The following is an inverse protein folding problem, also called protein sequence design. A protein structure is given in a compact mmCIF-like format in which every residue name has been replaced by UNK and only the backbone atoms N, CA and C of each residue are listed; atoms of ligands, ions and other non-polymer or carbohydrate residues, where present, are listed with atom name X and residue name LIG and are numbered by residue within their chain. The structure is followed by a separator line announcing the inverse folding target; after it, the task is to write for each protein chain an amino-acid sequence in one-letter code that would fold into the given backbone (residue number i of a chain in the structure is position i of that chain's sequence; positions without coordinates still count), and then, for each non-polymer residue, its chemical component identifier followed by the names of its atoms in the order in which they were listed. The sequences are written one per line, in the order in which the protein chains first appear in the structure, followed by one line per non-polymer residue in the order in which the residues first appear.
data_IF_771280335616
#
_entry.id   IF_771280335616
#
_cell.length_a   1.000
_cell.length_b   1.000
_cell.length_c   1.000
_cell.angle_alpha   90.00
_cell.angle_beta   90.00
_cell.angle_gamma   90.00
#
_symmetry.space_group_name_H-M   'P 1'
#
loop_
_entity.id
_entity.type
_entity.pdbx_description
1 polymer ?
#
# COMPACT_ATOMS: atom_id res chain seq x y z
N UNK A 1 47.73 23.77 30.11
CA UNK A 1 46.03 23.21 30.97
C UNK A 1 46.53 22.10 32.12
N UNK A 2 45.82 22.09 33.11
CA UNK A 2 46.34 21.51 33.80
C UNK A 2 46.03 20.07 34.73
N UNK A 3 46.99 19.37 34.93
CA UNK A 3 47.17 17.87 35.28
C UNK A 3 48.24 17.99 36.42
N UNK A 4 47.93 18.67 37.39
CA UNK A 4 49.01 18.70 38.48
C UNK A 4 48.56 18.73 39.88
N UNK A 5 47.63 18.97 40.42
CA UNK A 5 46.31 19.13 41.53
C UNK A 5 46.27 17.72 42.49
N UNK A 6 46.82 16.71 42.64
CA UNK A 6 46.79 15.28 43.39
C UNK A 6 48.18 14.82 43.79
N UNK A 7 48.89 15.91 43.68
CA UNK A 7 50.06 15.02 44.09
C UNK A 7 50.57 15.68 45.36
N UNK A 8 50.14 16.52 46.03
CA UNK A 8 51.18 17.38 46.80
C UNK A 8 50.72 17.23 47.91
N UNK A 9 49.49 16.69 48.54
CA UNK A 9 49.00 16.51 49.73
C UNK A 9 49.86 15.26 50.73
N UNK A 10 50.47 14.50 49.68
CA UNK A 10 50.75 13.52 50.37
C UNK A 10 52.29 13.41 51.16
N UNK A 11 53.16 14.39 51.30
CA UNK A 11 54.26 14.52 50.89
C UNK A 11 55.01 15.81 51.74
N UNK A 12 53.72 15.96 53.42
CA UNK A 12 53.85 16.91 54.00
C UNK A 12 53.85 16.17 55.46
N UNK A 13 53.64 14.84 55.90
CA UNK A 13 53.64 14.21 56.71
C UNK A 13 54.77 13.40 57.11
N UNK A 14 56.02 13.46 56.83
CA UNK A 14 57.40 12.66 57.12
C UNK A 14 58.52 13.70 57.01
N UNK A 15 58.48 14.88 57.55
CA UNK A 15 59.22 15.86 58.47
C UNK A 15 59.33 15.96 59.27
N UNK A 16 59.42 15.14 60.63
CA UNK A 16 59.29 15.83 62.10
C UNK A 16 60.13 17.06 62.53
N UNK A 17 59.62 18.23 62.16
CA UNK A 17 60.49 19.17 62.62
C UNK A 17 59.29 20.41 63.34
N UNK A 18 59.65 20.04 64.97
CA UNK A 18 59.14 21.02 65.68
C UNK A 18 59.25 22.22 65.42
N UNK A 19 57.91 23.38 65.68
CA UNK A 19 58.06 24.54 65.54
C UNK A 19 57.37 24.95 66.77
N UNK A 20 58.36 25.79 67.27
CA UNK A 20 58.29 26.61 68.81
C UNK A 20 57.40 27.55 68.64
N UNK A 21 55.90 28.13 69.02
CA UNK A 21 55.70 29.62 68.88
C UNK A 21 55.55 29.62 70.39
N UNK A 22 56.37 30.91 70.29
CA UNK A 22 56.22 31.56 71.76
C UNK A 22 54.92 32.70 71.73
N UNK A 23 53.79 32.47 72.59
CA UNK A 23 52.89 33.43 72.96
C UNK A 23 53.08 34.43 74.08
N UNK A 24 53.81 35.58 74.13
CA UNK A 24 53.85 35.74 74.55
C UNK A 24 52.15 36.72 75.34
N UNK A 25 52.18 36.55 76.53
CA UNK A 25 50.16 37.18 76.93
C UNK A 25 50.37 38.88 77.62
N UNK A 26 48.98 39.40 77.46
CA UNK A 26 48.48 39.47 78.26
C UNK A 26 46.58 40.09 77.66
N UNK A 27 46.07 40.39 78.50
CA UNK A 27 44.45 39.41 79.15
C UNK A 27 43.68 40.94 78.40
N UNK A 28 42.59 40.70 78.17
CA UNK A 28 41.47 41.35 78.61
C UNK A 28 39.99 40.07 78.43
N UNK A 29 39.05 40.12 79.66
CA UNK A 29 38.42 39.37 79.68
C UNK A 29 36.92 39.63 79.31
N UNK A 30 36.06 38.78 78.22
CA UNK A 30 35.08 38.63 77.83
C UNK A 30 34.68 37.18 77.93
N UNK A 31 34.42 36.83 79.39
CA UNK A 31 33.25 35.83 79.56
C UNK A 31 31.75 36.60 79.11
N UNK A 32 31.50 36.12 78.14
CA UNK A 32 30.00 35.85 77.23
C UNK A 32 29.93 34.81 77.39
N UNK A 33 28.98 34.37 78.29
CA UNK A 33 28.76 32.50 78.40
C UNK A 33 28.27 32.13 76.98
N UNK A 34 28.94 30.95 76.32
CA UNK A 34 28.69 29.84 75.87
C UNK A 34 28.63 28.83 77.02
N UNK A 35 26.67 28.75 77.04
CA UNK A 35 26.12 27.57 77.48
C UNK A 35 26.37 26.56 76.86
N UNK A 36 26.31 25.50 77.51
CA UNK A 36 26.32 23.64 76.64
C UNK A 36 25.30 23.18 75.85
N UNK A 37 24.92 24.21 75.49
CA UNK A 37 23.43 24.12 74.24
C UNK A 37 24.44 24.70 73.25
N UNK A 38 25.70 25.48 72.91
CA UNK A 38 25.55 26.18 71.59
C UNK A 38 26.59 25.46 70.78
N UNK A 39 27.49 23.93 71.48
CA UNK A 39 28.06 23.18 71.08
C UNK A 39 27.18 22.16 69.78
N UNK A 40 25.95 21.91 70.48
CA UNK A 40 24.81 21.16 70.30
C UNK A 40 24.19 22.07 68.90
N UNK A 41 24.19 23.22 69.17
CA UNK A 41 23.31 24.06 67.78
C UNK A 41 24.30 23.94 66.49
N UNK A 42 25.55 24.23 66.75
CA UNK A 42 26.84 24.81 65.92
C UNK A 42 26.45 23.03 64.95
N UNK A 43 26.92 22.26 65.59
CA UNK A 43 26.76 20.78 65.06
C UNK A 43 25.82 20.13 64.50
N UNK A 44 24.61 20.69 65.07
CA UNK A 44 22.80 20.50 64.44
C UNK A 44 23.01 20.96 63.26
N UNK A 45 23.19 22.44 63.09
CA UNK A 45 23.28 23.52 61.93
C UNK A 45 24.25 22.62 60.63
N UNK A 46 25.18 22.66 60.97
CA UNK A 46 26.20 21.86 60.18
C UNK A 46 25.46 20.19 59.56
N UNK A 47 25.21 19.63 60.06
CA UNK A 47 24.32 18.56 60.02
C UNK A 47 23.22 18.73 59.05
N UNK A 48 22.73 19.15 59.70
CA UNK A 48 21.52 20.05 58.85
C UNK A 48 21.74 20.43 57.24
N UNK A 49 22.61 21.52 57.49
CA UNK A 49 23.68 21.80 56.41
C UNK A 49 24.15 21.06 55.02
N UNK A 50 24.66 19.45 55.58
CA UNK A 50 25.14 19.02 54.62
C UNK A 50 24.23 17.78 54.08
N UNK A 51 23.10 17.38 55.24
CA UNK A 51 21.95 16.78 54.64
C UNK A 51 21.30 17.67 53.40
N UNK A 52 21.10 19.01 53.61
CA UNK A 52 19.78 19.64 52.53
C UNK A 52 21.23 19.56 51.52
N UNK A 53 22.13 20.16 51.18
CA UNK A 53 23.41 19.92 50.46
C UNK A 53 23.16 18.38 49.42
N UNK A 54 23.04 17.14 50.50
CA UNK A 54 22.92 15.96 49.62
C UNK A 54 21.45 15.90 48.74
N UNK A 55 20.77 16.03 49.93
CA UNK A 55 19.16 16.04 48.73
C UNK A 55 19.15 16.57 47.47
N UNK A 56 19.81 18.09 47.93
CA UNK A 56 20.05 19.15 46.96
C UNK A 56 20.49 18.33 45.47
N UNK A 57 21.60 17.74 45.74
CA UNK A 57 22.39 17.18 45.07
C UNK A 57 21.44 16.05 44.23
N UNK A 58 20.87 14.69 45.38
CA UNK A 58 19.56 13.78 45.24
C UNK A 58 19.23 14.13 43.98
N UNK A 59 18.42 15.46 44.10
CA UNK A 59 17.37 15.81 43.49
C UNK A 59 17.42 15.85 42.01
N UNK A 60 18.85 16.70 42.43
CA UNK A 60 19.30 17.47 40.75
C UNK A 60 20.17 16.02 39.93
N UNK A 61 20.25 15.07 40.52
CA UNK A 61 20.61 13.41 39.97
C UNK A 61 19.56 13.07 39.28
N UNK A 62 18.31 13.16 40.02
CA UNK A 62 17.31 12.05 39.67
C UNK A 62 16.38 12.89 38.36
N UNK A 63 16.19 14.83 38.95
CA UNK A 63 16.22 15.16 37.62
C UNK A 63 16.70 15.10 36.04
N UNK A 64 18.47 14.86 36.36
CA UNK A 64 19.10 14.70 34.54
C UNK A 64 18.50 12.95 34.26
N UNK A 65 18.45 12.02 35.30
CA UNK A 65 18.21 11.20 34.76
C UNK A 65 16.62 10.62 34.20
N UNK A 66 15.52 11.23 34.60
CA UNK A 66 14.50 11.52 34.35
C UNK A 66 14.48 12.17 32.98
N UNK A 67 15.01 13.22 32.74
CA UNK A 67 15.17 14.16 31.57
C UNK A 67 15.87 13.16 30.20
N UNK A 68 17.03 12.28 30.56
CA UNK A 68 17.41 11.53 29.72
C UNK A 68 16.37 10.06 29.35
N UNK A 69 15.75 9.30 29.99
CA UNK A 69 14.69 8.69 30.05
C UNK A 69 13.72 9.24 29.06
N UNK A 70 12.85 10.42 29.38
CA UNK A 70 11.98 11.20 28.26
C UNK A 70 12.69 11.15 26.89
N UNK A 71 13.60 11.76 26.93
CA UNK A 71 14.71 12.01 25.40
C UNK A 71 14.43 10.40 24.65
N UNK A 72 15.11 9.10 25.19
CA UNK A 72 14.58 8.03 24.96
C UNK A 72 13.58 7.53 24.46
N UNK A 73 12.78 7.38 25.07
CA UNK A 73 10.70 7.31 24.54
C UNK A 73 10.73 7.90 23.61
N UNK A 74 11.06 9.08 23.59
CA UNK A 74 10.75 10.17 22.70
C UNK A 74 11.58 9.96 21.11
N UNK A 75 12.34 9.17 20.86
CA UNK A 75 13.65 8.59 20.11
C UNK A 75 13.23 7.19 19.35
N UNK A 76 12.93 6.71 20.40
CA UNK A 76 11.80 5.57 20.14
C UNK A 76 10.41 5.40 19.69
N UNK A 77 9.86 6.50 19.93
CA UNK A 77 8.30 6.87 19.21
C UNK A 77 8.41 7.28 17.58
N UNK A 78 9.47 8.20 17.75
CA UNK A 78 9.72 8.80 16.47
C UNK A 78 10.10 7.54 15.72
N UNK A 79 11.04 6.73 15.90
CA UNK A 79 11.49 5.31 15.05
C UNK A 79 10.31 4.74 14.39
N UNK A 80 9.43 4.74 15.86
CA UNK A 80 8.47 3.09 15.56
C UNK A 80 7.34 4.18 14.69
N UNK A 81 6.66 5.57 14.56
CA UNK A 81 6.63 6.43 13.67
C UNK A 81 6.43 6.29 12.46
N UNK A 82 8.22 6.13 11.94
CA UNK A 82 8.89 6.22 10.71
C UNK A 82 8.68 4.80 10.38
N UNK A 83 9.22 3.90 11.13
CA UNK A 83 8.95 2.27 10.75
C UNK A 83 7.21 2.20 9.81
N UNK A 84 6.57 2.81 10.74
CA UNK A 84 5.09 2.90 10.13
C UNK A 84 4.83 3.41 8.73
N UNK A 85 5.35 4.69 8.56
CA UNK A 85 5.13 5.44 7.59
C UNK A 85 6.12 4.61 6.22
N UNK A 86 7.36 3.95 6.91
CA UNK A 86 7.78 3.53 5.70
C UNK A 86 7.35 2.18 5.43
N UNK A 87 6.30 1.53 6.21
CA UNK A 87 5.56 0.28 5.64
C UNK A 87 4.81 0.74 5.24
N UNK A 88 3.80 1.62 5.42
CA UNK A 88 3.06 1.92 4.62
C UNK A 88 3.16 2.48 2.82
N UNK A 89 4.28 2.89 2.87
CA UNK A 89 5.22 3.47 1.41
C UNK A 89 5.61 1.91 1.11
N UNK A 90 5.89 1.17 1.46
CA UNK A 90 6.64 0.16 0.63
C UNK A 90 5.21 -1.02 0.39
N UNK A 91 4.06 -0.86 0.91
CA UNK A 91 2.84 -1.54 0.83
C UNK A 91 1.92 -1.02 -0.31
N UNK A 92 2.13 0.71 -0.58
CA UNK A 92 1.91 1.24 -1.37
C UNK A 92 2.81 0.88 -3.11
N UNK A 93 4.02 1.22 -2.81
CA UNK A 93 4.95 0.63 -3.85
C UNK A 93 4.42 -0.84 -4.09
N UNK A 94 4.75 -1.53 -3.59
CA UNK A 94 4.65 -3.08 -3.80
C UNK A 94 3.03 -3.55 -4.45
N UNK A 95 2.07 -2.38 -4.06
CA UNK A 95 0.39 -3.00 -4.78
C UNK A 95 1.18 -1.85 -6.40
N UNK A 96 1.47 -0.57 -6.20
CA UNK A 96 1.84 0.21 -7.63
C UNK A 96 2.69 -0.99 -8.32
N UNK A 97 4.02 -1.98 -8.10
CA UNK A 97 4.33 -2.75 -8.93
C UNK A 97 3.82 -4.22 -9.50
N UNK A 98 2.63 -4.41 -8.79
CA UNK A 98 1.27 -5.56 -8.95
C UNK A 98 0.83 -5.21 -10.10
N UNK A 99 0.34 -3.72 -9.96
CA UNK A 99 -0.53 -3.12 -10.87
C UNK A 99 0.34 -3.23 -12.81
N UNK A 100 1.40 -2.45 -12.41
CA UNK A 100 2.64 -2.29 -13.55
C UNK A 100 2.72 -3.55 -14.42
N UNK A 101 3.26 -4.47 -13.36
CA UNK A 101 3.07 -6.48 -13.50
C UNK A 101 2.45 -6.65 -14.53
N UNK A 102 0.88 -6.32 -14.09
CA UNK A 102 0.00 -6.63 -14.86
C UNK A 102 -0.89 -6.36 -16.19
N UNK A 103 -0.06 -4.85 -16.23
CA UNK A 103 -0.61 -3.63 -17.14
C UNK A 103 -1.03 -3.99 -18.52
N UNK A 104 0.29 -5.27 -19.16
CA UNK A 104 0.13 -5.41 -20.53
C UNK A 104 -1.34 -6.75 -20.20
N UNK A 105 -1.79 -7.60 -19.24
CA UNK A 105 -3.01 -8.58 -19.60
C UNK A 105 -4.12 -7.72 -19.12
N UNK A 106 -4.00 -6.00 -18.96
CA UNK A 106 -5.10 -5.31 -18.63
C UNK A 106 -5.45 -5.01 -19.95
N UNK A 107 -4.33 -4.36 -20.95
CA UNK A 107 -4.40 -3.72 -22.51
C UNK A 107 -4.95 -5.09 -23.30
N UNK A 108 -4.47 -5.82 -22.75
CA UNK A 108 -4.90 -7.19 -24.21
C UNK A 108 -6.18 -7.55 -23.77
N UNK A 109 -6.60 -7.57 -22.63
CA UNK A 109 -8.37 -7.62 -22.25
C UNK A 109 -8.77 -6.27 -22.32
N UNK A 110 -8.27 -5.36 -22.50
CA UNK A 110 -9.50 -4.51 -23.02
C UNK A 110 -9.67 -3.88 -24.86
N UNK A 111 -8.61 -4.69 -25.28
CA UNK A 111 -8.67 -4.92 -26.72
C UNK A 111 -10.01 -5.63 -27.08
N UNK A 112 -9.75 -6.74 -26.13
CA UNK A 112 -10.74 -8.10 -26.63
C UNK A 112 -12.40 -7.63 -26.25
N UNK A 113 -12.36 -7.42 -25.02
CA UNK A 113 -13.67 -6.39 -24.72
C UNK A 113 -14.09 -5.01 -25.82
N UNK A 114 -13.17 -4.31 -26.43
CA UNK A 114 -13.09 -3.76 -27.38
C UNK A 114 -13.86 -3.95 -28.95
N UNK A 115 -12.72 -4.94 -28.98
CA UNK A 115 -13.03 -5.78 -30.20
C UNK A 115 -14.81 -6.96 -30.07
N UNK A 116 -14.97 -7.02 -29.26
CA UNK A 116 -16.15 -7.77 -28.64
C UNK A 116 -17.49 -6.32 -28.87
N UNK A 117 -17.31 -5.63 -28.70
CA UNK A 117 -18.54 -4.40 -28.55
C UNK A 117 -18.56 -3.99 -29.75
N UNK A 118 -17.03 -3.80 -30.41
CA UNK A 118 -17.62 -3.60 -32.43
C UNK A 118 -17.96 -4.44 -33.01
N UNK A 119 -17.56 -6.01 -32.86
CA UNK A 119 -18.85 -6.93 -33.27
C UNK A 119 -20.43 -6.99 -32.72
N UNK A 120 -20.49 -7.19 -31.62
CA UNK A 120 -21.71 -6.55 -31.40
C UNK A 120 -22.39 -5.41 -31.81
N UNK A 121 -21.77 -4.47 -32.10
CA UNK A 121 -22.69 -3.15 -32.67
C UNK A 121 -22.87 -3.37 -34.21
N UNK A 122 -21.53 -3.93 -35.02
CA UNK A 122 -22.01 -4.51 -36.22
C UNK A 122 -22.98 -5.32 -36.39
N UNK A 123 -23.13 -6.69 -36.00
CA UNK A 123 -24.49 -7.14 -35.98
C UNK A 123 -25.83 -6.83 -35.76
N UNK A 124 -25.30 -6.24 -34.50
CA UNK A 124 -27.33 -5.33 -34.67
C UNK A 124 -27.53 -5.02 -35.62
N UNK A 125 -26.39 -3.56 -36.21
CA UNK A 125 -26.99 -2.20 -37.06
C UNK A 125 -26.90 -3.09 -38.21
N UNK A 126 -26.12 -4.21 -38.72
CA UNK A 126 -25.83 -4.57 -40.09
C UNK A 126 -26.04 -5.72 -40.45
N UNK A 127 -26.48 -6.39 -39.18
CA UNK A 127 -27.02 -7.87 -39.52
C UNK A 127 -28.11 -7.85 -40.51
N UNK A 128 -28.79 -9.42 -40.88
CA UNK A 128 -28.50 -10.97 -40.41
C UNK A 128 -26.66 -10.93 -40.88
N UNK A 129 -25.78 -11.58 -41.02
CA UNK A 129 -24.65 -11.77 -41.37
C UNK A 129 -24.51 -13.40 -41.88
N UNK A 130 -23.13 -13.88 -42.48
CA UNK A 130 -23.47 -15.12 -43.29
C UNK A 130 -22.30 -15.63 -42.37
N UNK A 131 -21.65 -16.84 -42.49
CA UNK A 131 -20.33 -17.30 -41.90
C UNK A 131 -19.52 -16.57 -42.27
N UNK A 132 -19.10 -16.43 -43.73
CA UNK A 132 -17.83 -16.08 -43.70
C UNK A 132 -18.14 -14.50 -43.69
N UNK A 133 -19.07 -13.59 -42.98
CA UNK A 133 -18.86 -12.28 -42.71
C UNK A 133 -18.55 -11.99 -41.49
N UNK A 134 -19.00 -12.93 -40.45
CA UNK A 134 -18.55 -13.04 -39.08
C UNK A 134 -17.24 -13.61 -38.68
N UNK A 135 -17.02 -14.32 -39.50
CA UNK A 135 -15.11 -14.21 -39.72
C UNK A 135 -14.73 -13.13 -40.61
N UNK A 136 -14.91 -12.61 -41.06
CA UNK A 136 -14.66 -11.20 -41.43
C UNK A 136 -14.60 -10.44 -39.98
N UNK A 137 -15.56 -10.27 -39.44
CA UNK A 137 -15.29 -9.65 -38.00
C UNK A 137 -14.59 -10.40 -37.22
N UNK A 138 -13.88 -11.58 -37.52
CA UNK A 138 -13.09 -12.11 -36.29
C UNK A 138 -13.92 -12.48 -34.83
N UNK A 139 -15.27 -12.95 -35.16
CA UNK A 139 -15.75 -13.22 -33.80
C UNK A 139 -15.33 -14.61 -33.44
N UNK A 140 -14.33 -15.51 -34.30
CA UNK A 140 -14.42 -16.62 -33.81
C UNK A 140 -12.52 -16.32 -33.24
N UNK A 141 -12.05 -15.34 -33.88
CA UNK A 141 -10.74 -14.56 -32.32
C UNK A 141 -10.92 -14.16 -31.12
N UNK A 142 -12.57 -13.60 -31.55
CA UNK A 142 -12.89 -13.01 -29.93
C UNK A 142 -13.28 -14.53 -29.18
N UNK A 143 -13.58 -15.28 -29.54
CA UNK A 143 -13.92 -16.84 -28.69
C UNK A 143 -12.47 -17.01 -28.31
N UNK A 144 -11.68 -17.20 -29.10
CA UNK A 144 -10.34 -17.91 -28.97
C UNK A 144 -8.95 -16.75 -27.75
N UNK A 145 -9.23 -15.72 -27.92
CA UNK A 145 -8.96 -14.97 -27.09
C UNK A 145 -9.38 -14.93 -25.95
N UNK A 146 -10.74 -14.12 -25.61
CA UNK A 146 -11.68 -14.08 -24.66
C UNK A 146 -11.11 -15.79 -23.25
N UNK A 147 -11.40 -16.75 -23.95
CA UNK A 147 -10.83 -17.74 -23.89
C UNK A 147 -9.53 -18.50 -23.08
N UNK A 148 -8.69 -17.95 -23.87
CA UNK A 148 -7.23 -17.84 -23.61
C UNK A 148 -6.84 -16.80 -22.35
N UNK A 149 -7.40 -15.37 -22.57
CA UNK A 149 -7.58 -14.81 -21.17
C UNK A 149 -8.16 -15.21 -20.18
N UNK A 150 -9.53 -15.66 -20.18
CA UNK A 150 -9.91 -16.57 -18.67
C UNK A 150 -8.72 -17.45 -18.33
N UNK A 151 -8.01 -18.17 -18.97
CA UNK A 151 -7.17 -19.60 -18.54
C UNK A 151 -6.29 -18.52 -17.79
N UNK A 152 -5.40 -17.76 -18.21
CA UNK A 152 -4.29 -16.90 -17.80
C UNK A 152 -4.47 -15.49 -17.64
N UNK A 153 -5.83 -14.83 -17.25
CA UNK A 153 -6.07 -13.85 -16.31
C UNK A 153 -6.21 -13.63 -14.77
N UNK A 154 -6.55 -12.51 -13.91
CA UNK A 154 -7.14 -12.67 -13.31
C UNK A 154 -8.37 -13.54 -12.74
N UNK A 155 -8.68 -14.54 -11.70
CA UNK A 155 -9.90 -15.23 -11.13
C UNK A 155 -10.86 -14.49 -11.66
N UNK A 156 -10.81 -13.22 -11.28
CA UNK A 156 -12.14 -12.31 -10.91
C UNK A 156 -13.16 -12.72 -12.24
N UNK A 157 -12.00 -12.09 -13.44
CA UNK A 157 -12.23 -12.06 -14.92
C UNK A 157 -12.13 -13.52 -16.11
N UNK A 158 -12.18 -14.58 -15.18
CA UNK A 158 -12.06 -15.84 -15.57
C UNK A 158 -13.24 -16.06 -16.49
N UNK A 159 -14.42 -16.16 -15.31
CA UNK A 159 -16.24 -16.36 -15.45
C UNK A 159 -16.53 -15.35 -16.55
N UNK A 160 -16.38 -14.27 -15.85
CA UNK A 160 -16.89 -12.94 -17.54
C UNK A 160 -16.03 -13.16 -18.68
N UNK A 161 -15.24 -13.81 -19.12
CA UNK A 161 -14.60 -13.72 -20.39
C UNK A 161 -14.82 -15.02 -21.16
N UNK A 162 -14.96 -16.20 -19.99
CA UNK A 162 -15.69 -17.21 -20.45
C UNK A 162 -16.90 -17.74 -20.94
N UNK A 163 -18.17 -16.39 -20.07
CA UNK A 163 -19.61 -16.40 -20.99
C UNK A 163 -19.65 -15.39 -22.23
N UNK A 164 -18.34 -14.32 -22.44
CA UNK A 164 -18.14 -13.63 -23.51
C UNK A 164 -17.93 -14.57 -24.95
N UNK A 165 -17.08 -15.58 -24.31
CA UNK A 165 -16.43 -16.56 -25.49
C UNK A 165 -17.37 -17.91 -25.87
N UNK A 166 -18.19 -17.72 -24.62
CA UNK A 166 -19.73 -18.99 -25.02
C UNK A 166 -20.81 -17.95 -26.14
N UNK A 167 -20.33 -17.11 -25.32
CA UNK A 167 -21.63 -15.63 -26.63
C UNK A 167 -21.43 -15.67 -27.62
N UNK A 168 -20.03 -15.15 -28.02
CA UNK A 168 -19.40 -15.19 -29.47
C UNK A 168 -19.58 -16.39 -30.34
N UNK A 169 -19.31 -17.83 -29.82
CA UNK A 169 -19.27 -19.20 -30.38
C UNK A 169 -20.49 -19.55 -31.00
N UNK A 170 -21.26 -19.13 -29.87
CA UNK A 170 -23.14 -19.39 -30.55
C UNK A 170 -23.43 -18.41 -31.71
N UNK A 171 -23.23 -17.11 -31.53
CA UNK A 171 -23.37 -16.26 -32.61
C UNK A 171 -23.07 -17.01 -33.56
N UNK A 172 -21.33 -17.38 -33.51
CA UNK A 172 -21.07 -17.93 -35.01
C UNK A 172 -21.55 -19.15 -35.59
N UNK A 173 -22.30 -20.00 -34.55
CA UNK A 173 -23.09 -21.04 -35.08
C UNK A 173 -24.74 -20.75 -35.54
N UNK A 174 -25.14 -19.37 -35.33
CA UNK A 174 -26.47 -18.53 -35.62
C UNK A 174 -25.89 -18.31 -36.87
N UNK A 175 -24.98 -18.30 -38.03
CA UNK A 175 -24.70 -17.17 -38.83
C UNK A 175 -25.90 -18.05 -40.35
N UNK A 176 -26.47 -17.30 -41.18
CA UNK A 176 -26.76 -17.14 -42.18
C UNK A 176 -26.28 -18.08 -43.23
N UNK A 177 -27.01 -18.75 -43.93
CA UNK A 177 -26.36 -19.78 -44.75
C UNK A 177 -25.72 -18.72 -45.94
N UNK A 178 -24.87 -19.10 -46.20
CA UNK A 178 -23.70 -18.31 -47.37
C UNK A 178 -24.99 -18.17 -48.91
N UNK A 179 -24.92 -17.18 -49.38
CA UNK A 179 -25.70 -16.62 -50.66
C UNK A 179 -25.51 -18.08 -51.78
N UNK A 180 -24.18 -18.63 -51.93
CA UNK A 180 -23.22 -19.57 -52.48
C UNK A 180 -24.46 -21.10 -52.54
N UNK A 181 -24.62 -21.06 -51.16
CA UNK A 181 -25.41 -22.73 -50.78
C UNK A 181 -26.93 -22.70 -51.14
N UNK A 182 -27.45 -22.20 -51.80
CA UNK A 182 -28.66 -21.42 -52.39
C UNK A 182 -28.40 -22.70 -53.40
N UNK A 183 -29.52 -23.94 -53.62
CA UNK A 183 -30.28 -24.37 -55.15
C UNK A 183 -30.49 -23.32 -55.73
N UNK A 184 -29.89 -23.27 -56.61
CA UNK A 184 -30.02 -22.15 -57.96
C UNK A 184 -31.20 -22.92 -58.91
N UNK A 185 -32.74 -22.60 -58.25
CA UNK A 185 -33.61 -23.36 -59.17
C UNK A 185 -33.55 -22.56 -60.21
N UNK A 186 -33.18 -22.69 -61.77
CA UNK A 186 -33.34 -22.21 -62.93
C UNK A 186 -34.68 -22.11 -63.27
N UNK A 187 -35.10 -20.50 -63.57
CA UNK A 187 -35.91 -20.26 -63.74
C UNK A 187 -35.63 -19.26 -64.92
N UNK A 188 -35.89 -19.64 -66.55
CA UNK A 188 -35.61 -18.53 -67.36
C UNK A 188 -36.69 -17.47 -67.46
N UNK A 189 -35.86 -15.80 -66.78
CA UNK A 189 -36.43 -14.73 -67.10
C UNK A 189 -37.36 -13.68 -66.19
N UNK A 190 -36.99 -14.73 -64.85
CA UNK A 190 -37.64 -13.71 -63.73
C UNK A 190 -36.04 -12.60 -63.38
N UNK A 191 -36.31 -11.57 -62.57
CA UNK A 191 -36.29 -10.69 -61.75
C UNK A 191 -35.62 -11.17 -60.19
N UNK A 192 -34.52 -12.10 -59.86
CA UNK A 192 -34.60 -12.85 -58.74
C UNK A 192 -34.81 -12.17 -57.37
N UNK A 193 -36.11 -11.79 -56.99
CA UNK A 193 -36.59 -11.41 -55.42
C UNK A 193 -36.33 -12.39 -55.08
N UNK A 194 -35.12 -12.67 -54.46
CA UNK A 194 -34.64 -13.58 -53.09
C UNK A 194 -35.31 -13.88 -52.08
N UNK A 195 -36.90 -14.41 -52.22
CA UNK A 195 -37.98 -14.65 -50.93
C UNK A 195 -37.08 -15.08 -50.43
N UNK A 196 -36.84 -14.15 -48.92
CA UNK A 196 -36.36 -14.68 -47.78
C UNK A 196 -37.58 -16.05 -46.99
N UNK A 197 -36.87 -16.77 -46.75
CA UNK A 197 -37.72 -17.95 -46.35
C UNK A 197 -37.49 -17.50 -45.06
N UNK A 198 -39.14 -18.30 -44.06
CA UNK A 198 -39.10 -17.97 -42.75
C UNK A 198 -38.17 -18.69 -42.00
N UNK A 199 -37.14 -19.94 -42.48
CA UNK A 199 -36.21 -20.08 -41.77
C UNK A 199 -35.23 -19.32 -41.66
N UNK A 200 -34.72 -18.76 -42.60
CA UNK A 200 -33.74 -17.56 -42.16
C UNK A 200 -33.89 -16.59 -41.25
N UNK A 201 -35.17 -15.55 -41.53
CA UNK A 201 -36.29 -14.74 -40.51
C UNK A 201 -35.80 -15.36 -39.15
N UNK A 202 -36.48 -16.52 -39.02
CA UNK A 202 -36.31 -16.99 -37.15
C UNK A 202 -34.46 -16.84 -37.35
N UNK A 203 -33.93 -17.56 -37.85
CA UNK A 203 -32.71 -17.30 -37.53
C UNK A 203 -31.54 -16.34 -37.50
N UNK A 204 -32.28 -15.02 -38.45
CA UNK A 204 -31.64 -13.56 -38.21
C UNK A 204 -32.03 -13.12 -36.88
N UNK A 205 -33.32 -13.24 -36.30
CA UNK A 205 -33.90 -12.83 -35.11
C UNK A 205 -33.19 -13.77 -34.34
N UNK A 206 -32.68 -14.78 -34.00
CA UNK A 206 -31.97 -15.25 -33.17
C UNK A 206 -30.41 -14.59 -32.95
N UNK A 207 -29.83 -14.31 -34.55
CA UNK A 207 -28.65 -14.08 -34.50
C UNK A 207 -28.66 -12.38 -33.68
N UNK A 208 -29.77 -11.51 -33.87
CA UNK A 208 -29.75 -10.20 -32.94
C UNK A 208 -29.56 -10.26 -31.45
N UNK A 209 -30.71 -11.40 -31.34
CA UNK A 209 -30.97 -11.73 -30.13
C UNK A 209 -29.81 -12.20 -29.32
N UNK A 210 -28.51 -13.16 -29.95
CA UNK A 210 -27.66 -13.50 -29.09
C UNK A 210 -26.68 -12.80 -29.41
N UNK A 211 -26.45 -11.17 -30.49
CA UNK A 211 -25.60 -10.11 -30.04
C UNK A 211 -25.86 -8.99 -29.22
N UNK A 212 -27.42 -9.27 -28.96
CA UNK A 212 -27.75 -8.21 -27.83
C UNK A 212 -26.97 -8.91 -26.39
N UNK A 213 -27.24 -10.48 -26.18
CA UNK A 213 -26.67 -11.06 -25.02
C UNK A 213 -25.08 -11.38 -25.10
N UNK A 214 -24.47 -11.04 -26.30
CA UNK A 214 -22.91 -10.93 -26.04
C UNK A 214 -22.67 -9.57 -25.46
N UNK A 215 -23.37 -8.61 -26.44
CA UNK A 215 -23.50 -7.34 -25.43
C UNK A 215 -23.79 -7.11 -23.87
N UNK A 216 -24.36 -8.01 -22.92
CA UNK A 216 -25.02 -8.19 -21.76
C UNK A 216 -23.64 -8.56 -20.83
N UNK A 217 -22.54 -9.88 -21.35
CA UNK A 217 -22.23 -10.42 -21.34
C UNK A 217 -20.78 -9.58 -21.16
N UNK A 218 -20.51 -8.94 -22.14
CA UNK A 218 -19.26 -7.68 -22.72
C UNK A 218 -19.32 -6.71 -21.56
N UNK A 219 -20.43 -6.37 -21.27
CA UNK A 219 -20.38 -5.24 -19.84
C UNK A 219 -20.26 -6.14 -18.38
N UNK A 220 -20.72 -7.03 -18.48
CA UNK A 220 -20.22 -7.90 -17.36
C UNK A 220 -18.98 -7.66 -17.38
N UNK A 221 -18.14 -8.34 -18.07
CA UNK A 221 -16.62 -8.45 -18.14
C UNK A 221 -16.18 -6.92 -18.18
N UNK A 222 -16.61 -6.18 -18.66
CA UNK A 222 -16.35 -4.52 -18.58
C UNK A 222 -16.18 -4.18 -16.92
N UNK A 223 -17.23 -4.64 -16.57
CA UNK A 223 -17.72 -3.87 -14.92
C UNK A 223 -16.44 -4.67 -13.87
N UNK A 224 -16.33 -6.30 -14.17
CA UNK A 224 -15.25 -6.67 -13.56
C UNK A 224 -13.96 -6.39 -13.62
N UNK A 225 -13.34 -6.01 -14.91
CA UNK A 225 -12.22 -5.31 -14.98
C UNK A 225 -11.82 -3.62 -14.57
N UNK A 226 -12.95 -3.16 -14.32
CA UNK A 226 -12.74 -2.19 -13.74
C UNK A 226 -12.96 -2.36 -12.38
N UNK A 227 -13.69 -3.11 -11.73
CA UNK A 227 -13.52 -3.51 -10.10
C UNK A 227 -12.09 -3.94 -10.05
N UNK A 228 -11.08 -4.83 -10.68
CA UNK A 228 -10.24 -5.42 -10.81
C UNK A 228 -9.04 -4.60 -11.00
N UNK A 229 -9.33 -3.54 -11.85
CA UNK A 229 -7.94 -2.78 -12.04
C UNK A 229 -8.29 -1.26 -10.68
N UNK A 230 -9.45 -1.10 -10.53
CA UNK A 230 -9.85 0.27 -9.67
C UNK A 230 -9.62 1.74 -10.41
N UNK A 231 -10.71 2.47 -10.64
CA UNK A 231 -10.90 3.61 -10.18
C UNK A 231 -9.42 4.35 -9.13
#
# INVERSE_FOLDING_TARGET
MTAANLQTYSRAIDSGQSMKISVAADPTPIMAGVTTGDWLAIGAGVVSGILTALVAIAIARVQRFSQLGDRAQDLADQRAEQARLAQQERERQNRQARRYARQHQYLETNEVLRLGQQIEWQVRNNGPYTKTELDHLRIGELAMEAEQLAARGPDRLSSPLQRVSKAASRLQQMAMPDVTDRPTSPSPGNVTTVAITHAEFRRAIQQDRLAHKLGEELQGAWNALTEEWGS
#
